data_IF_220735307666
#
_entry.id   IF_220735307666
#
_cell.length_a   1.000
_cell.length_b   1.000
_cell.length_c   1.000
_cell.angle_alpha   90.00
_cell.angle_beta   90.00
_cell.angle_gamma   90.00
#
_symmetry.space_group_name_H-M   'P 1'
#
loop_
_entity.id
_entity.type
_entity.pdbx_description
1 polymer ?
#
# COMPACT_ATOMS: atom_id res chain seq x y z
N UNK A 1 -1.93 8.33 17.58
CA UNK A 1 -2.96 7.70 17.16
C UNK A 1 -3.24 9.21 16.33
N UNK A 2 -3.67 8.90 14.95
CA UNK A 2 -4.74 9.94 14.44
C UNK A 2 -5.65 9.18 13.56
N UNK A 3 -6.89 9.50 13.53
CA UNK A 3 -8.16 9.06 12.70
C UNK A 3 -8.87 10.27 11.87
N UNK A 4 -8.62 9.96 10.51
CA UNK A 4 -9.53 10.31 9.87
C UNK A 4 -10.40 10.08 8.62
N UNK A 5 -11.80 10.44 8.59
CA UNK A 5 -12.47 9.96 7.34
C UNK A 5 -12.22 10.97 6.13
N UNK A 6 -11.99 9.80 5.12
CA UNK A 6 -12.37 10.08 3.54
C UNK A 6 -13.37 10.65 2.93
N UNK A 7 -14.29 11.33 2.23
CA UNK A 7 -15.47 11.40 1.69
C UNK A 7 -15.39 11.05 0.17
N UNK A 8 -15.98 10.28 0.16
CA UNK A 8 -16.33 10.68 -1.68
C UNK A 8 -17.67 10.15 -2.02
N UNK A 9 -18.20 9.99 -2.82
CA UNK A 9 -19.42 10.45 -3.32
C UNK A 9 -20.16 9.18 -3.12
N UNK A 10 -21.43 8.45 -2.36
CA UNK A 10 -21.30 7.44 -2.03
C UNK A 10 -21.04 6.37 -1.28
N UNK A 11 -19.51 6.66 -0.91
CA UNK A 11 -18.28 5.93 -0.07
C UNK A 11 -17.84 6.81 0.70
N UNK A 12 -17.37 6.07 1.67
CA UNK A 12 -16.40 6.83 2.96
C UNK A 12 -15.48 5.99 2.98
N UNK A 13 -14.09 6.50 3.40
CA UNK A 13 -13.19 5.40 4.02
C UNK A 13 -12.60 6.02 5.30
N UNK A 14 -12.37 5.50 6.72
CA UNK A 14 -12.23 6.09 7.52
C UNK A 14 -11.07 5.01 7.88
N UNK A 15 -9.86 6.09 8.01
CA UNK A 15 -7.96 5.67 8.31
C UNK A 15 -8.01 5.80 9.32
N UNK A 16 -7.81 4.66 10.63
CA UNK A 16 -7.22 5.03 11.94
C UNK A 16 -5.67 3.93 11.63
N UNK A 17 -4.19 5.52 12.13
CA UNK A 17 -3.58 4.78 12.32
C UNK A 17 -2.73 5.16 13.57
N UNK A 18 -2.39 3.86 13.80
CA UNK A 18 -1.40 3.55 15.20
C UNK A 18 -0.10 3.41 15.06
N UNK A 19 0.46 3.66 16.34
CA UNK A 19 1.71 3.57 16.31
C UNK A 19 2.43 1.84 15.98
N UNK A 20 1.50 0.47 15.23
CA UNK A 20 2.16 -0.60 14.73
C UNK A 20 1.12 -0.58 13.60
N UNK A 21 -0.01 0.08 13.34
CA UNK A 21 -0.74 -0.34 12.02
C UNK A 21 -1.78 0.66 11.63
N UNK A 22 -1.98 0.64 10.25
CA UNK A 22 -3.11 1.36 9.55
C UNK A 22 -4.17 0.44 9.41
N UNK A 23 -5.40 0.89 10.06
CA UNK A 23 -6.45 0.36 9.66
C UNK A 23 -7.70 1.48 8.82
N UNK A 24 -7.84 0.36 7.38
CA UNK A 24 -8.97 1.00 6.45
C UNK A 24 -10.22 0.68 6.68
N UNK A 25 -11.63 1.46 6.92
CA UNK A 25 -13.04 0.88 7.11
C UNK A 25 -13.53 1.69 5.99
N UNK A 26 -14.02 1.00 5.21
CA UNK A 26 -15.03 1.63 4.32
C UNK A 26 -16.49 1.83 5.22
N UNK A 27 -17.62 2.40 4.59
CA UNK A 27 -19.02 2.56 4.83
C UNK A 27 -19.90 1.43 4.59
N UNK A 28 -18.88 0.94 3.06
CA UNK A 28 -19.89 -0.45 3.01
C UNK A 28 -18.82 -1.76 1.86
N UNK A 29 -19.33 -2.80 1.92
CA UNK A 29 -18.30 -3.63 1.49
C UNK A 29 -17.79 -3.14 0.13
N UNK A 30 -16.71 -3.12 -0.68
CA UNK A 30 -16.44 -2.76 -1.64
C UNK A 30 -15.13 -3.77 -2.62
N UNK A 31 -15.51 -3.61 -4.20
CA UNK A 31 -14.59 -4.81 -4.49
C UNK A 31 -13.52 -4.26 -4.68
N UNK A 32 -12.06 -5.37 -4.53
CA UNK A 32 -10.99 -5.04 -4.38
C UNK A 32 -10.25 -6.07 -5.40
N UNK A 33 -9.39 -5.60 -5.99
CA UNK A 33 -8.19 -6.59 -6.61
C UNK A 33 -6.65 -6.36 -5.72
N UNK A 34 -6.07 -7.87 -5.23
CA UNK A 34 -5.13 -6.91 -4.85
C UNK A 34 -3.56 -8.27 -4.52
N UNK A 35 -2.47 -7.89 -4.17
CA UNK A 35 -1.43 -8.81 -3.61
C UNK A 35 -1.05 -8.64 -2.61
N UNK A 36 -2.57 -8.29 -1.38
CA UNK A 36 -2.68 -8.96 -0.37
C UNK A 36 -2.01 -9.79 0.45
N UNK A 37 -1.24 -10.20 1.55
CA UNK A 37 -0.92 -11.56 2.09
C UNK A 37 -2.50 -12.33 2.33
N UNK A 38 -3.41 -11.94 3.22
CA UNK A 38 -4.12 -12.63 4.10
C UNK A 38 -5.56 -11.98 2.85
N UNK A 39 -6.49 -13.00 2.53
CA UNK A 39 -7.72 -12.78 1.63
C UNK A 39 -7.46 -11.37 0.28
N UNK A 40 -5.97 -11.82 0.02
CA UNK A 40 -5.21 -11.17 -1.14
C UNK A 40 -6.60 -11.63 -3.05
N UNK A 41 -6.23 -11.22 -4.25
CA UNK A 41 -6.63 -11.59 -5.15
C UNK A 41 -7.72 -10.79 -5.47
N UNK A 42 -9.05 -10.75 -6.35
CA UNK A 42 -10.30 -10.60 -6.22
C UNK A 42 -11.03 -10.64 -5.51
N UNK A 43 -11.55 -10.26 -4.37
CA UNK A 43 -12.58 -10.18 -3.50
C UNK A 43 -13.40 -9.02 -3.15
N UNK A 44 -13.84 -9.15 -2.32
CA UNK A 44 -14.97 -7.94 -1.50
C UNK A 44 -14.63 -7.99 -0.15
N UNK A 45 -13.91 -6.65 0.49
CA UNK A 45 -13.60 -6.51 1.31
C UNK A 45 -14.42 -4.91 2.34
N UNK A 46 -14.50 -5.20 3.08
CA UNK A 46 -14.83 -3.92 4.35
C UNK A 46 -14.09 -3.37 5.16
N UNK A 47 -12.87 -4.33 5.44
CA UNK A 47 -11.78 -3.42 5.73
C UNK A 47 -10.22 -3.90 5.14
N UNK A 48 -9.27 -2.53 5.46
CA UNK A 48 -7.73 -3.38 5.39
C UNK A 48 -7.25 -3.20 6.67
N UNK A 49 -5.84 -4.05 6.60
CA UNK A 49 -5.06 -3.45 7.67
C UNK A 49 -3.73 -3.59 6.60
N UNK A 50 -3.30 -2.94 7.69
CA UNK A 50 -1.55 -2.90 7.50
C UNK A 50 -1.14 -2.64 8.95
N UNK A 51 -0.53 -4.54 8.97
CA UNK A 51 0.10 -4.44 10.16
C UNK A 51 1.78 -4.24 10.75
N UNK A 52 2.60 -3.19 11.37
CA UNK A 52 3.93 -3.48 11.33
C UNK A 52 4.44 -4.67 12.04
N UNK A 53 5.40 -5.60 10.80
CA UNK A 53 5.84 -6.37 12.07
C UNK A 53 7.20 -6.34 11.68
N UNK A 54 8.41 -7.15 12.75
CA UNK A 54 9.53 -6.67 13.35
C UNK A 54 10.28 -7.73 12.28
N UNK A 55 11.44 -7.37 11.92
CA UNK A 55 12.00 -8.04 10.67
C UNK A 55 12.54 -9.80 11.28
N UNK A 56 12.22 -10.58 10.61
CA UNK A 56 12.43 -11.88 10.97
C UNK A 56 14.23 -12.08 10.40
N UNK A 57 15.26 -12.07 11.06
CA UNK A 57 16.27 -12.28 10.91
C UNK A 57 16.95 -13.15 10.83
N UNK A 58 15.97 -14.58 11.14
CA UNK A 58 16.31 -16.10 11.11
C UNK A 58 16.30 -16.53 9.96
N UNK A 59 17.29 -17.23 9.45
CA UNK A 59 17.75 -18.10 8.35
C UNK A 59 16.68 -19.02 8.07
N UNK A 60 15.65 -19.82 9.32
CA UNK A 60 14.96 -20.35 9.35
C UNK A 60 13.43 -20.40 9.95
N UNK A 61 12.71 -20.76 9.38
CA UNK A 61 11.35 -20.30 10.07
C UNK A 61 11.09 -21.45 11.23
N UNK A 62 11.66 -20.83 12.26
CA UNK A 62 11.53 -21.76 13.72
C UNK A 62 10.37 -21.07 14.21
N UNK A 63 8.91 -22.09 14.02
CA UNK A 63 7.88 -21.81 15.25
C UNK A 63 7.14 -20.30 14.97
N UNK A 64 7.49 -19.35 14.40
CA UNK A 64 7.03 -18.30 14.21
C UNK A 64 4.97 -18.19 13.67
N UNK A 65 4.49 -18.09 14.05
CA UNK A 65 3.18 -18.03 13.93
C UNK A 65 3.29 -17.05 12.23
N UNK A 66 1.83 -18.26 11.77
CA UNK A 66 2.06 -17.72 10.61
C UNK A 66 1.04 -15.92 10.46
N UNK A 67 1.57 -15.72 9.11
CA UNK A 67 1.15 -14.00 8.87
C UNK A 67 -0.82 -14.28 8.57
N UNK A 68 -1.71 -15.26 8.80
CA UNK A 68 -2.68 -14.81 8.83
C UNK A 68 -3.32 -15.44 10.04
N UNK A 69 -2.67 -15.97 10.51
CA UNK A 69 -3.29 -16.18 12.52
C UNK A 69 -3.07 -14.81 13.08
N UNK A 70 -2.10 -13.88 12.97
CA UNK A 70 -1.43 -12.77 12.80
C UNK A 70 -2.72 -12.00 12.43
N UNK A 71 -2.25 -11.73 11.65
CA UNK A 71 -3.42 -10.81 10.74
C UNK A 71 -5.20 -10.78 11.43
N UNK A 72 -5.34 -11.83 11.67
CA UNK A 72 -6.90 -12.43 12.48
C UNK A 72 -7.00 -12.16 13.67
N UNK A 73 -5.98 -12.18 14.44
CA UNK A 73 -5.97 -12.00 15.88
C UNK A 73 -5.70 -10.41 15.84
N UNK A 74 -4.67 -9.41 15.05
CA UNK A 74 -4.83 -8.03 15.32
C UNK A 74 -5.85 -7.45 14.97
N UNK A 75 -6.62 -8.17 14.10
CA UNK A 75 -8.14 -7.23 13.29
C UNK A 75 -9.08 -7.73 14.49
N UNK A 76 -9.33 -8.86 15.03
CA UNK A 76 -10.34 -9.45 16.06
C UNK A 76 -9.58 -8.01 17.51
N UNK A 77 -8.50 -8.16 17.61
CA UNK A 77 -8.28 -6.83 19.03
C UNK A 77 -8.76 -5.47 18.13
N UNK A 78 -8.55 -5.11 16.97
CA UNK A 78 -9.06 -3.79 16.56
C UNK A 78 -10.50 -3.43 16.15
N UNK A 79 -11.39 -4.91 16.12
CA UNK A 79 -12.89 -5.28 16.10
C UNK A 79 -13.01 -4.47 14.70
N UNK A 80 -12.22 -4.85 13.40
CA UNK A 80 -12.37 -4.42 12.06
C UNK A 80 -13.47 -4.93 11.52
N UNK A 81 -14.38 -4.42 10.79
CA UNK A 81 -15.25 -5.36 10.29
C UNK A 81 -14.56 -6.14 9.06
N UNK A 82 -15.06 -7.55 9.06
CA UNK A 82 -15.14 -8.59 8.12
C UNK A 82 -15.98 -8.18 6.66
N UNK A 83 -15.45 -8.66 5.63
CA UNK A 83 -14.18 -9.46 5.64
C UNK A 83 -13.14 -8.45 5.62
N UNK A 84 -12.03 -8.60 5.54
CA UNK A 84 -10.83 -7.50 5.74
C UNK A 84 -9.59 -8.23 4.46
N UNK A 85 -9.08 -7.59 3.89
CA UNK A 85 -7.71 -7.52 3.43
C UNK A 85 -6.46 -7.51 4.54
N UNK A 86 -5.23 -8.41 4.55
CA UNK A 86 -4.52 -8.17 5.45
C UNK A 86 -3.48 -8.20 5.11
N UNK A 87 -2.39 -7.35 5.15
CA UNK A 87 -1.14 -7.04 4.73
C UNK A 87 -0.02 -6.51 5.82
N UNK A 88 1.19 -7.04 5.57
CA UNK A 88 2.22 -6.53 6.69
C UNK A 88 3.54 -5.90 6.08
N UNK A 89 3.67 -4.99 6.83
CA UNK A 89 5.21 -4.54 6.72
C UNK A 89 6.03 -3.96 7.56
N UNK A 90 7.71 -4.15 7.21
CA UNK A 90 8.13 -3.71 8.06
C UNK A 90 8.70 -2.61 8.09
N UNK A 91 8.34 -1.63 7.24
CA UNK A 91 8.43 -0.19 7.18
C UNK A 91 7.91 0.77 8.40
N UNK A 92 8.78 1.72 8.54
CA UNK A 92 7.98 2.38 9.78
C UNK A 92 6.38 2.86 9.42
N UNK A 93 5.43 2.93 10.33
CA UNK A 93 4.55 3.70 10.54
C UNK A 93 4.54 4.69 10.43
N UNK A 94 5.55 5.61 10.84
CA UNK A 94 5.68 6.97 10.58
C UNK A 94 5.86 7.68 9.15
N UNK A 95 6.31 6.34 8.35
CA UNK A 95 6.07 6.31 6.88
C UNK A 95 4.84 6.99 6.01
N UNK A 96 3.74 6.13 6.84
CA UNK A 96 2.49 6.65 6.08
C UNK A 96 1.94 8.24 5.41
N UNK A 97 1.75 7.87 4.45
CA UNK A 97 1.00 9.15 3.78
C UNK A 97 -0.15 8.69 2.82
N UNK A 98 -0.86 9.63 2.25
CA UNK A 98 -2.29 9.52 1.81
C UNK A 98 -2.13 10.81 0.79
N UNK A 99 -3.00 10.80 -0.32
CA UNK A 99 -3.26 11.45 -1.25
C UNK A 99 -4.81 11.18 -1.43
N UNK A 100 -5.40 12.11 -2.07
CA UNK A 100 -7.27 12.39 -2.33
C UNK A 100 -6.92 13.72 -3.62
N UNK A 101 -7.63 13.02 -4.87
CA UNK A 101 -8.39 13.94 -5.44
C UNK A 101 -9.45 13.88 -6.13
N UNK A 102 -10.33 15.02 -6.03
CA UNK A 102 -11.73 14.96 -6.93
C UNK A 102 -11.81 15.28 -8.11
N UNK A 103 -12.31 15.19 -9.10
CA UNK A 103 -12.90 15.84 -10.41
C UNK A 103 -14.34 15.56 -10.98
N UNK A 104 -15.46 16.72 -10.68
CA UNK A 104 -16.60 16.34 -10.67
C UNK A 104 -17.19 15.19 -9.63
N UNK A 105 -17.68 14.24 -9.65
CA UNK A 105 -18.39 13.12 -9.39
C UNK A 105 -17.22 12.14 -8.58
N UNK A 106 -16.13 12.31 -9.42
CA UNK A 106 -15.13 10.97 -9.53
C UNK A 106 -13.98 11.67 -8.32
N UNK A 107 -13.71 10.41 -7.86
CA UNK A 107 -12.41 10.61 -6.96
C UNK A 107 -11.79 9.31 -7.15
N UNK A 108 -10.23 9.58 -6.59
CA UNK A 108 -9.05 8.75 -6.18
C UNK A 108 -8.44 9.07 -4.96
N UNK A 109 -8.28 8.13 -4.15
CA UNK A 109 -7.42 7.77 -3.24
C UNK A 109 -6.07 7.13 -3.29
N UNK A 110 -5.33 7.65 -2.27
CA UNK A 110 -4.07 6.51 -2.15
C UNK A 110 -3.87 6.77 -0.63
N UNK A 111 -3.34 5.52 0.20
CA UNK A 111 -2.61 5.85 1.38
C UNK A 111 -1.21 4.74 1.08
N UNK A 112 -0.38 4.35 1.80
CA UNK A 112 0.45 4.27 1.77
C UNK A 112 1.63 3.92 2.83
N UNK A 113 2.03 2.75 3.17
CA UNK A 113 3.46 2.92 4.14
C UNK A 113 4.72 2.54 3.13
N UNK A 114 5.92 3.32 3.41
CA UNK A 114 7.33 3.20 2.77
C UNK A 114 8.46 2.70 3.16
N UNK A 115 9.46 1.88 2.58
CA UNK A 115 10.48 1.54 3.36
C UNK A 115 11.17 1.10 1.99
N UNK A 116 12.27 1.35 1.92
CA UNK A 116 13.21 1.25 0.49
C UNK A 116 14.59 0.02 0.78
N UNK A 117 14.37 -0.52 1.89
CA UNK A 117 15.62 -0.78 2.27
C UNK A 117 16.07 -2.22 1.97
N UNK A 118 15.06 -2.87 1.09
CA UNK A 118 15.35 -3.84 1.05
C UNK A 118 14.42 -4.06 -0.87
N UNK A 119 14.43 -2.35 -1.46
CA UNK A 119 14.63 -2.00 -2.40
C UNK A 119 14.64 -3.84 -3.84
N UNK A 120 14.32 -3.67 -4.85
CA UNK A 120 14.01 -4.80 -5.84
C UNK A 120 14.02 -4.42 -7.49
N UNK A 121 14.45 -4.63 -7.95
CA UNK A 121 14.58 -4.33 -9.64
C UNK A 121 13.92 -5.43 -10.15
N UNK A 122 12.89 -5.57 -11.11
CA UNK A 122 12.04 -6.93 -12.02
C UNK A 122 13.06 -7.15 -12.10
N UNK A 123 12.91 -8.58 -12.22
CA UNK A 123 13.78 -9.78 -12.93
C UNK A 123 15.45 -9.39 -12.12
N UNK A 124 15.68 -9.13 -10.65
CA UNK A 124 16.45 -9.64 -10.35
C UNK A 124 16.97 -10.96 -9.53
N UNK A 125 17.88 -11.11 -9.45
CA UNK A 125 18.10 -13.06 -8.61
C UNK A 125 17.80 -13.40 -7.50
N UNK A 126 16.79 -14.24 -7.75
CA UNK A 126 16.08 -14.66 -6.29
C UNK A 126 16.79 -14.88 -5.22
N UNK A 127 16.61 -14.60 -4.11
CA UNK A 127 17.20 -14.35 -3.07
C UNK A 127 16.47 -16.35 -1.84
N UNK A 128 15.45 -16.69 -2.55
CA UNK A 128 15.01 -18.17 -2.00
C UNK A 128 14.57 -18.32 -3.09
N UNK A 129 15.00 -19.71 -3.34
CA UNK A 129 14.79 -20.83 -4.38
C UNK A 129 13.38 -21.60 -3.60
N UNK A 130 13.22 -21.48 -2.61
CA UNK A 130 12.07 -22.59 -2.02
C UNK A 130 10.82 -21.81 -2.42
N UNK A 131 9.36 -22.69 -2.95
CA UNK A 131 8.28 -22.59 -3.22
C UNK A 131 7.47 -21.74 -2.57
N UNK A 132 8.01 -21.69 -1.28
CA UNK A 132 7.12 -21.30 0.22
C UNK A 132 8.35 -20.23 0.59
N UNK A 133 8.88 -19.80 0.34
CA UNK A 133 9.76 -18.34 0.40
C UNK A 133 8.84 -17.14 1.10
N UNK A 134 8.78 -17.56 2.78
CA UNK A 134 8.22 -16.60 3.24
C UNK A 134 9.30 -15.93 4.19
N UNK A 135 10.52 -14.97 3.52
CA UNK A 135 11.16 -14.09 3.70
C UNK A 135 10.88 -12.53 4.36
N UNK A 136 10.79 -12.01 5.06
CA UNK A 136 10.29 -10.65 5.69
C UNK A 136 11.99 -9.54 5.47
N UNK A 137 11.39 -9.41 4.00
CA UNK A 137 12.43 -8.29 3.81
C UNK A 137 12.41 -6.89 5.04
N UNK A 138 13.45 -6.61 4.91
CA UNK A 138 13.41 -5.04 5.95
C UNK A 138 13.41 -3.80 4.49
N UNK A 139 11.87 -3.25 5.09
CA UNK A 139 11.26 -2.22 4.15
C UNK A 139 10.07 -3.14 3.61
N UNK A 140 9.01 -2.28 3.18
CA UNK A 140 8.02 -2.65 2.13
C UNK A 140 7.56 -1.42 1.37
N UNK A 141 6.77 -1.40 0.33
CA UNK A 141 5.97 -0.49 -0.47
C UNK A 141 4.60 -1.10 0.10
N UNK A 142 3.69 -0.64 0.97
CA UNK A 142 2.23 -0.89 0.88
C UNK A 142 1.41 0.06 0.43
N UNK A 143 0.56 -0.54 -0.72
CA UNK A 143 -0.42 0.83 -1.22
C UNK A 143 -1.73 0.44 -1.16
N UNK A 144 -2.52 1.10 -0.97
CA UNK A 144 -3.64 1.12 -0.78
C UNK A 144 -4.79 2.34 -1.73
N UNK A 145 -5.18 2.26 -2.86
CA UNK A 145 -5.89 3.08 -3.98
C UNK A 145 -6.76 2.46 -3.86
N UNK A 146 -7.57 3.73 -4.68
CA UNK A 146 -8.87 3.18 -5.38
C UNK A 146 -9.60 4.76 -5.60
N UNK A 147 -10.94 4.23 -6.23
CA UNK A 147 -11.55 5.37 -6.15
C UNK A 147 -13.59 4.94 -5.78
N UNK A 148 -14.07 5.98 -5.77
CA UNK A 148 -15.48 5.69 -5.69
C UNK A 148 -16.74 5.08 -7.27
N UNK A 149 -16.03 5.04 -8.35
CA UNK A 149 -16.44 4.74 -9.51
C UNK A 149 -16.22 2.92 -9.31
N UNK A 150 -17.15 2.71 -10.02
CA UNK A 150 -17.17 0.75 -10.52
C UNK A 150 -16.59 0.38 -11.43
N UNK A 151 -15.55 0.16 -10.88
CA UNK A 151 -14.59 -0.44 -12.17
C UNK A 151 -15.04 -1.76 -12.74
N UNK A 152 -15.02 -2.13 -13.76
CA UNK A 152 -15.30 -3.30 -14.40
C UNK A 152 -13.98 -4.09 -14.24
N UNK A 153 -13.90 -5.43 -14.31
CA UNK A 153 -12.98 -7.00 -14.15
C UNK A 153 -11.23 -5.83 -15.10
N UNK A 154 -11.69 -5.37 -16.43
CA UNK A 154 -10.11 -4.75 -17.07
C UNK A 154 -9.98 -3.22 -16.61
N UNK A 155 -10.87 -2.91 -16.26
CA UNK A 155 -10.19 -1.33 -15.46
C UNK A 155 -9.93 -1.71 -14.29
N UNK A 156 -10.22 -2.05 -13.18
CA UNK A 156 -9.27 -3.07 -11.95
C UNK A 156 -8.29 -3.52 -12.28
N UNK A 157 -7.97 -5.03 -13.21
CA UNK A 157 -6.92 -5.04 -14.03
C UNK A 157 -5.72 -3.86 -14.06
N UNK A 158 -6.24 -2.90 -15.13
CA UNK A 158 -5.64 -1.81 -15.51
C UNK A 158 -5.16 -1.08 -14.28
N UNK A 159 -6.20 -0.52 -13.45
CA UNK A 159 -5.94 0.03 -12.41
C UNK A 159 -4.61 -0.70 -11.59
N UNK A 160 -4.64 -1.65 -11.60
CA UNK A 160 -3.24 -2.11 -10.07
C UNK A 160 -2.42 -2.70 -11.05
N UNK A 161 -2.26 -2.63 -12.44
CA UNK A 161 -1.32 -2.36 -13.32
C UNK A 161 -0.60 -0.74 -13.40
N UNK A 162 -1.27 0.40 -13.41
CA UNK A 162 -1.45 1.82 -13.41
C UNK A 162 -0.14 1.86 -11.40
N UNK A 163 -1.06 1.62 -10.93
CA UNK A 163 -0.63 1.82 -9.42
C UNK A 163 0.85 1.36 -9.44
N UNK A 164 1.06 0.05 -10.08
CA UNK A 164 2.97 -0.43 -10.22
C UNK A 164 3.37 -0.13 -10.66
N UNK A 165 3.33 0.88 -11.97
CA UNK A 165 3.94 1.72 -12.76
C UNK A 165 4.07 3.01 -12.10
N UNK A 166 2.80 3.43 -11.60
CA UNK A 166 3.38 4.94 -10.68
C UNK A 166 4.50 4.72 -9.42
N UNK A 167 4.42 3.19 -8.79
CA UNK A 167 5.21 3.26 -7.81
C UNK A 167 7.12 2.98 -8.53
N UNK A 168 6.78 2.10 -9.19
CA UNK A 168 8.54 2.29 -10.06
C UNK A 168 8.53 3.49 -10.93
N UNK A 169 8.29 3.95 -11.61
CA UNK A 169 8.30 5.97 -11.66
C UNK A 169 8.28 6.68 -10.71
N UNK A 170 8.22 7.07 -9.53
CA UNK A 170 9.11 7.42 -8.64
C UNK A 170 10.01 7.43 -7.90
N UNK A 171 10.08 5.46 -7.53
CA UNK A 171 11.66 5.45 -7.67
C UNK A 171 12.42 4.86 -8.03
N UNK A 172 12.44 5.34 -9.63
CA UNK A 172 13.51 5.89 -10.90
C UNK A 172 13.55 7.05 -10.37
N UNK A 173 12.58 8.31 -10.44
CA UNK A 173 12.57 9.37 -10.00
C UNK A 173 13.79 9.71 -8.98
N UNK A 174 14.08 9.06 -7.68
CA UNK A 174 14.43 9.24 -6.88
C UNK A 174 15.38 7.99 -6.93
N UNK A 175 15.75 7.63 -7.95
CA UNK A 175 17.45 6.72 -7.70
C UNK A 175 17.57 5.77 -7.38
N UNK A 176 16.17 5.48 -6.68
CA UNK A 176 16.46 4.11 -6.08
C UNK A 176 16.67 2.84 -6.04
N UNK A 177 18.62 2.68 -6.11
CA UNK A 177 19.35 1.10 -6.13
C UNK A 177 18.30 -0.23 -5.75
N UNK A 178 18.44 -1.39 -6.41
CA UNK A 178 19.04 -2.81 -5.75
C UNK A 178 19.90 -2.87 -4.93
N UNK A 179 20.03 -3.29 -3.85
CA UNK A 179 21.63 -3.89 -3.45
C UNK A 179 21.57 -4.96 -4.11
N UNK A 180 20.76 -5.66 -4.77
CA UNK A 180 21.54 -6.90 -5.12
C UNK A 180 22.06 -7.16 -6.59
N UNK A 181 21.78 -5.99 -7.65
CA UNK A 181 21.59 -5.61 -9.20
C UNK A 181 22.60 -4.37 -9.26
N UNK A 182 22.29 -3.30 -7.95
CA UNK A 182 23.08 -2.53 -8.60
C UNK A 182 21.60 -1.30 -9.61
N UNK A 183 20.49 -2.04 -10.20
CA UNK A 183 19.72 -1.14 -11.41
C UNK A 183 18.69 -0.45 -10.07
N UNK A 184 18.51 0.37 -11.01
CA UNK A 184 17.07 0.94 -10.47
C UNK A 184 15.97 0.22 -9.92
N UNK A 185 15.70 0.18 -9.05
CA UNK A 185 14.47 -0.60 -8.50
C UNK A 185 12.87 0.16 -8.90
N UNK A 186 12.38 -1.00 -9.10
CA UNK A 186 10.83 -0.90 -9.64
C UNK A 186 9.79 -0.99 -8.45
N UNK A 187 10.25 -1.67 -7.31
CA UNK A 187 9.29 -1.84 -5.96
C UNK A 187 10.12 -2.23 -4.92
N UNK A 188 9.63 -3.29 -4.21
CA UNK A 188 10.57 -3.88 -2.40
C UNK A 188 10.61 -5.42 -2.79
N UNK A 189 11.13 -6.46 -2.48
CA UNK A 189 11.02 -7.86 -2.99
C UNK A 189 9.48 -8.40 -1.90
N UNK A 190 8.70 -7.46 -1.48
CA UNK A 190 7.60 -7.84 -0.36
C UNK A 190 6.27 -6.38 -0.39
N UNK A 191 6.59 -5.93 -1.32
CA UNK A 191 5.82 -5.04 -2.12
C UNK A 191 4.30 -5.69 -1.95
N UNK A 192 3.12 -5.01 -0.87
CA UNK A 192 1.50 -5.34 -1.67
C UNK A 192 1.00 -3.76 -2.50
N UNK A 193 0.05 -4.22 -3.10
CA UNK A 193 -0.82 -3.52 -3.43
C UNK A 193 -2.26 -4.03 -3.39
N UNK A 194 -3.48 -3.29 -3.14
CA UNK A 194 -4.14 -3.11 -2.99
C UNK A 194 -5.23 -1.90 -3.56
N UNK A 195 -6.08 -2.21 -4.72
CA UNK A 195 -7.17 -1.68 -4.98
C UNK A 195 -8.64 -1.97 -5.10
N UNK A 196 -8.93 -0.74 -4.44
CA UNK A 196 -10.54 -0.77 -4.49
C UNK A 196 -11.23 -0.25 -5.60
N UNK A 197 -12.77 -0.50 -5.85
CA UNK A 197 -13.68 0.33 -6.60
C UNK A 197 -14.70 0.18 -5.53
N UNK A 198 -15.50 1.23 -6.15
CA UNK A 198 -16.92 1.62 -5.65
C UNK A 198 -17.67 1.13 -6.48
N UNK A 199 -19.26 1.89 -5.92
CA UNK A 199 -20.27 1.43 -6.95
C UNK A 199 -21.00 2.77 -7.60
N UNK A 200 -20.52 3.84 -7.84
CA UNK A 200 -20.69 4.60 -8.37
C UNK A 200 -20.51 4.46 -9.79
N UNK A 201 -20.04 5.87 -11.13
CA UNK A 201 -20.22 5.77 -12.01
C UNK A 201 -19.79 4.18 -12.70
N UNK A 202 -19.87 4.08 -13.91
CA UNK A 202 -19.19 2.76 -14.13
C UNK A 202 -18.10 3.33 -14.90
N UNK A 203 -16.86 2.66 -14.83
CA UNK A 203 -15.56 2.82 -16.06
C UNK A 203 -15.16 1.52 -16.26
N UNK A 204 -14.87 1.65 -17.62
CA UNK A 204 -14.55 0.50 -18.13
C UNK A 204 -13.25 0.32 -18.99
N UNK A 205 -12.39 1.56 -18.47
CA UNK A 205 -10.55 2.06 -18.80
C UNK A 205 -10.21 2.65 -17.67
N UNK A 206 -9.13 2.31 -17.22
CA UNK A 206 -8.26 2.70 -16.22
C UNK A 206 -7.17 3.02 -16.54
N UNK A 207 -6.70 2.79 -17.94
CA UNK A 207 -5.64 3.28 -18.81
C UNK A 207 -5.08 4.94 -18.74
N UNK A 208 -4.16 4.91 -18.74
CA UNK A 208 -3.58 6.25 -19.07
C UNK A 208 -3.58 7.54 -19.38
N UNK A 209 -4.77 7.05 -20.35
CA UNK A 209 -5.62 8.09 -21.74
C UNK A 209 -6.61 8.56 -21.05
N UNK A 210 -7.07 7.90 -20.21
CA UNK A 210 -8.45 7.94 -18.91
C UNK A 210 -8.35 9.04 -18.19
N UNK A 211 -9.27 9.76 -17.57
CA UNK A 211 -9.22 10.76 -16.13
C UNK A 211 -9.59 10.07 -15.05
N UNK A 212 -10.04 9.00 -14.84
CA UNK A 212 -9.47 7.91 -13.98
C UNK A 212 -8.02 7.22 -13.70
N UNK A 213 -7.07 6.71 -14.62
CA UNK A 213 -6.10 6.87 -15.03
C UNK A 213 -5.40 7.66 -14.75
N UNK A 214 -5.51 8.88 -15.29
CA UNK A 214 -4.79 9.67 -14.68
C UNK A 214 -4.82 10.50 -12.80
N UNK A 215 -6.17 10.61 -12.44
CA UNK A 215 -6.38 10.97 -11.27
C UNK A 215 -5.84 9.70 -10.26
N UNK A 216 -5.69 8.16 -10.70
CA UNK A 216 -5.28 7.66 -9.66
C UNK A 216 -3.75 7.35 -9.69
N UNK A 217 -3.19 7.35 -10.95
CA UNK A 217 -1.86 7.44 -10.87
C UNK A 217 -0.49 8.72 -10.09
N UNK A 218 -1.87 9.97 -10.18
CA UNK A 218 -1.66 11.10 -9.72
C UNK A 218 -1.59 11.03 -8.37
N UNK A 219 -2.52 10.51 -7.12
CA UNK A 219 -2.39 10.53 -6.24
C UNK A 219 -1.79 9.30 -5.63
N UNK A 220 -0.76 8.56 -6.41
CA UNK A 220 -0.09 7.38 -5.99
C UNK A 220 1.06 8.24 -6.03
N UNK A 221 1.27 8.92 -7.15
CA UNK A 221 2.83 9.42 -7.64
C UNK A 221 3.40 10.44 -6.51
N UNK A 222 1.85 10.99 -5.89
CA UNK A 222 2.23 12.40 -4.48
C UNK A 222 2.42 11.90 -3.48
N UNK A 223 1.70 10.75 -3.14
CA UNK A 223 1.40 10.23 -1.90
C UNK A 223 3.43 9.18 -1.93
N UNK A 224 3.57 8.73 -3.33
CA UNK A 224 5.02 7.98 -2.41
C UNK A 224 5.94 9.10 -2.70
N UNK A 225 5.89 10.07 -3.52
CA UNK A 225 7.00 11.25 -3.46
C UNK A 225 7.32 11.92 -2.50
N UNK A 226 5.97 11.97 -1.39
CA UNK A 226 5.75 12.66 -0.22
C UNK A 226 6.30 11.74 0.93
N UNK A 227 6.21 10.50 0.83
CA UNK A 227 7.14 9.60 2.15
C UNK A 227 8.83 9.31 1.53
N UNK A 228 8.99 9.26 0.31
CA UNK A 228 10.18 9.26 -0.54
C UNK A 228 11.18 11.02 -0.10
N UNK A 229 10.31 11.67 -0.11
CA UNK A 229 11.13 13.12 0.03
C UNK A 229 11.59 13.02 2.28
N UNK A 230 10.74 12.27 2.81
CA UNK A 230 11.32 12.23 4.08
C UNK A 230 11.93 10.97 3.98
N UNK A 231 12.01 9.70 3.62
CA UNK A 231 12.99 8.50 3.36
C UNK A 231 14.54 9.07 3.10
N UNK A 232 14.27 10.11 2.38
CA UNK A 232 15.61 10.63 1.95
C UNK A 232 16.19 11.33 3.04
N UNK A 233 15.19 11.93 3.79
CA UNK A 233 15.73 13.35 4.51
C UNK A 233 16.14 12.56 5.72
N UNK A 234 15.76 11.38 6.64
CA UNK A 234 16.13 10.25 7.07
C UNK A 234 17.43 9.67 6.71
N UNK A 235 17.56 8.72 5.71
CA UNK A 235 18.84 8.64 5.43
C UNK A 235 19.47 9.46 5.77
N UNK A 236 19.66 11.14 5.10
CA UNK A 236 20.96 12.02 4.94
C UNK A 236 21.23 12.05 6.50
N UNK A 237 20.26 11.80 7.31
CA UNK A 237 20.62 12.06 9.15
C UNK A 237 20.18 13.72 9.17
N UNK A 238 19.12 14.21 7.91
CA UNK A 238 18.85 15.50 8.24
C UNK A 238 17.10 15.66 9.10
N UNK A 239 17.01 15.21 9.69
CA UNK A 239 15.83 14.66 10.54
C UNK A 239 15.70 13.41 11.49
N UNK A 240 15.34 13.06 12.14
CA UNK A 240 15.35 11.63 12.86
C UNK A 240 13.39 11.01 13.03
N UNK A 241 13.96 9.86 12.65
CA UNK A 241 12.06 9.29 12.81
C UNK A 241 11.19 9.81 14.12
N UNK A 242 12.18 10.01 15.15
CA UNK A 242 11.07 10.00 16.33
C UNK A 242 10.50 11.64 16.59
N UNK A 243 10.99 12.31 15.59
CA UNK A 243 10.59 13.85 15.27
C UNK A 243 9.23 13.72 14.24
N UNK A 244 9.22 12.44 13.29
CA UNK A 244 7.89 12.47 13.03
C UNK A 244 6.67 12.29 13.49
N UNK A 245 5.68 13.04 13.01
CA UNK A 245 4.35 12.97 13.53
C UNK A 245 3.63 11.23 13.46
N UNK A 246 3.16 10.99 13.67
CA UNK A 246 2.06 9.65 13.49
C UNK A 246 0.62 10.05 12.42
N UNK A 247 0.28 11.59 12.52
CA UNK A 247 -0.31 12.05 11.14
C UNK A 247 -0.06 12.10 9.75
N UNK A 248 -0.28 11.22 9.39
CA UNK A 248 -0.30 11.08 7.53
C UNK A 248 -0.38 13.02 7.10
N UNK A 249 0.86 13.29 6.87
CA UNK A 249 0.42 14.34 5.83
C UNK A 249 -0.41 14.68 5.03
N UNK A 250 -1.69 15.10 4.49
CA UNK A 250 -2.41 15.43 4.03
C UNK A 250 -1.46 16.38 3.29
N UNK A 251 -1.55 16.46 1.93
CA UNK A 251 -0.96 17.92 0.86
C UNK A 251 -2.33 17.77 -0.23
#
# INVERSE_FOLDING_TARGET
MSFFTVSMENLSLQVNHQVDSVSMVWNKPVNTLSSALYKGGRQVHHSLLNLQVGHNTAEEYDGFESPEITLEKKAFQLGLAEPFAGMMTSASMKSFRWNFRQEGELCAFCGMTVGTTNARAAGDPADCIDLEAHRAGSGTINIVAGTNAALNESALAEALMLVSEARAWVLFDYSVKSPVSGRIASGTGTDSILVFSGDGPEIHFCGKHTLMGEMLADVVIRSLSDAMSVIVQLEKGLIRTEDLPLEGYTV
#
